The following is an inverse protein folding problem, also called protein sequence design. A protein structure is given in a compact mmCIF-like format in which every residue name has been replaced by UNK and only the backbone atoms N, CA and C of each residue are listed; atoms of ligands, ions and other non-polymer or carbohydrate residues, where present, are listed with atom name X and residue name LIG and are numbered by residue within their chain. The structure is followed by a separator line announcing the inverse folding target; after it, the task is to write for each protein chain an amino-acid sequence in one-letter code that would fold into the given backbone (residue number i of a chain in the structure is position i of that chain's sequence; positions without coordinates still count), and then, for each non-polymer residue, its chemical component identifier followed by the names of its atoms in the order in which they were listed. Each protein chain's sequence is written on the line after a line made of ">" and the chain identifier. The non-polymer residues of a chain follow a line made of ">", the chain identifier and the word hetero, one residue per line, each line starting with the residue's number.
data_IF_928122763870
#
_entry.id   IF_928122763870
#
_cell.length_a   1.000
_cell.length_b   1.000
_cell.length_c   1.000
_cell.angle_alpha   90.00
_cell.angle_beta   90.00
_cell.angle_gamma   90.00
#
_symmetry.space_group_name_H-M   'P 1'
#
loop_
_entity.id
_entity.type
_entity.pdbx_description
1 polymer ?
#
# COMPACT_ATOMS: atom_id res chain seq x y z
N UNK A 1 19.72 -71.65 -6.99
CA UNK A 1 19.02 -70.80 -5.84
C UNK A 1 19.48 -69.42 -5.05
N UNK A 2 19.78 -68.52 -6.68
CA UNK A 2 19.86 -66.77 -5.68
C UNK A 2 19.02 -66.46 -5.14
N UNK A 3 18.94 -66.03 -3.97
CA UNK A 3 18.40 -65.12 -3.08
C UNK A 3 18.43 -63.67 -3.84
N UNK A 4 18.20 -62.96 -4.48
CA UNK A 4 17.66 -61.32 -5.07
C UNK A 4 17.56 -60.49 -3.80
N UNK A 5 17.90 -60.19 -3.31
CA UNK A 5 18.00 -59.02 -2.12
C UNK A 5 17.82 -58.08 -2.64
N UNK A 6 16.78 -57.17 -2.66
CA UNK A 6 15.72 -56.28 -3.27
C UNK A 6 16.17 -54.82 -2.16
N UNK A 7 16.98 -54.05 -1.91
CA UNK A 7 17.49 -52.65 -1.42
C UNK A 7 16.42 -51.76 -1.56
N UNK A 8 15.56 -51.70 -0.97
CA UNK A 8 14.64 -50.47 -1.19
C UNK A 8 15.33 -49.17 -0.66
N UNK A 9 16.02 -48.08 -0.98
CA UNK A 9 16.36 -47.11 -0.39
C UNK A 9 15.26 -45.98 -0.48
N UNK A 10 15.26 -45.72 0.61
CA UNK A 10 14.12 -44.21 0.84
C UNK A 10 14.48 -43.13 0.73
N UNK A 11 14.09 -42.65 -0.32
CA UNK A 11 14.51 -41.07 -0.60
C UNK A 11 13.65 -40.32 0.21
N UNK A 12 14.12 -39.53 1.32
CA UNK A 12 13.63 -38.94 2.17
C UNK A 12 12.96 -36.96 1.76
N UNK A 13 12.48 -36.98 1.31
CA UNK A 13 11.94 -35.39 0.63
C UNK A 13 11.85 -34.63 1.43
N UNK A 14 13.38 -33.77 2.12
CA UNK A 14 13.04 -33.01 2.57
C UNK A 14 12.13 -31.40 1.90
N UNK A 15 10.74 -31.31 1.94
CA UNK A 15 10.19 -30.65 2.20
C UNK A 15 10.65 -29.06 2.76
N UNK A 16 11.98 -28.63 2.56
CA UNK A 16 12.37 -27.40 2.62
C UNK A 16 11.58 -26.36 2.72
N UNK A 17 10.59 -25.58 3.79
CA UNK A 17 10.06 -24.42 3.47
C UNK A 17 10.99 -22.93 2.83
N UNK A 18 10.91 -22.60 1.70
CA UNK A 18 11.18 -21.72 1.98
C UNK A 18 10.51 -20.34 2.25
N UNK A 19 11.10 -19.94 3.62
CA UNK A 19 10.84 -18.50 4.20
C UNK A 19 10.99 -18.07 2.66
N UNK A 20 10.06 -16.55 2.12
CA UNK A 20 10.26 -15.81 1.06
C UNK A 20 10.86 -14.87 2.42
N UNK A 21 12.37 -14.44 2.41
CA UNK A 21 12.72 -12.94 2.89
C UNK A 21 12.15 -12.01 2.65
N UNK A 22 12.09 -11.67 3.56
CA UNK A 22 11.35 -9.89 3.67
C UNK A 22 12.14 -9.12 2.97
N UNK A 23 11.99 -8.34 2.50
CA UNK A 23 12.73 -6.96 2.02
C UNK A 23 13.13 -6.14 2.63
N UNK A 24 12.65 -6.49 4.19
CA UNK A 24 13.39 -5.53 5.50
C UNK A 24 14.14 -6.28 6.15
N UNK A 25 15.11 -6.10 6.72
CA UNK A 25 16.15 -6.53 8.06
C UNK A 25 14.92 -6.58 9.14
N UNK A 26 14.71 -5.51 9.14
CA UNK A 26 14.15 -4.74 11.04
C UNK A 26 13.11 -4.42 10.64
N UNK A 27 12.32 -4.79 11.66
CA UNK A 27 10.83 -4.15 12.10
C UNK A 27 10.64 -2.63 11.65
N UNK A 28 11.99 -1.54 11.84
CA UNK A 28 11.94 -0.57 12.64
C UNK A 28 12.32 0.62 11.01
N UNK A 29 13.23 -0.70 9.92
CA UNK A 29 12.87 -0.35 8.63
C UNK A 29 12.06 -0.50 7.75
N UNK A 30 10.35 -1.53 8.11
CA UNK A 30 9.32 -1.69 7.93
C UNK A 30 8.35 -0.45 7.48
N UNK A 31 8.47 0.02 9.47
CA UNK A 31 7.91 0.74 9.51
C UNK A 31 8.22 2.25 9.06
N UNK A 32 9.56 2.67 9.39
CA UNK A 32 10.05 3.87 8.59
C UNK A 32 9.77 3.73 6.78
N UNK A 33 9.78 2.83 6.02
CA UNK A 33 9.50 2.74 4.76
C UNK A 33 7.88 3.16 4.42
N UNK A 34 6.97 2.81 5.52
CA UNK A 34 5.67 2.66 4.91
C UNK A 34 5.59 4.55 5.51
N UNK A 35 6.19 5.14 6.56
CA UNK A 35 5.96 6.38 7.10
C UNK A 35 6.32 6.86 5.77
N UNK A 36 7.40 6.85 5.43
CA UNK A 36 7.83 7.84 4.26
C UNK A 36 6.49 7.73 3.08
N UNK A 37 6.57 6.01 2.94
CA UNK A 37 5.54 5.96 1.59
C UNK A 37 4.15 6.99 1.64
N UNK A 38 3.73 6.67 2.80
CA UNK A 38 2.46 7.98 3.77
C UNK A 38 2.84 9.51 3.26
N UNK A 39 3.83 9.49 3.30
CA UNK A 39 3.91 11.22 3.29
C UNK A 39 4.43 11.96 1.96
N UNK A 40 4.56 10.99 0.79
CA UNK A 40 4.85 10.93 -0.58
C UNK A 40 3.32 11.22 -0.97
N UNK A 41 2.78 10.31 -0.81
CA UNK A 41 1.31 10.44 -0.78
C UNK A 41 0.58 11.13 -0.66
N UNK A 42 0.97 11.85 0.86
CA UNK A 42 0.46 12.96 1.20
C UNK A 42 0.44 14.28 0.68
N UNK A 43 1.86 14.52 0.50
CA UNK A 43 2.54 15.43 -0.18
C UNK A 43 1.87 15.68 -1.63
N UNK A 44 1.64 14.46 -2.33
CA UNK A 44 0.92 14.72 -4.11
C UNK A 44 -0.30 14.93 -3.53
N UNK A 45 -1.36 14.74 -2.95
CA UNK A 45 -2.40 14.07 -2.68
C UNK A 45 -3.03 15.87 -2.45
N UNK A 46 -2.39 16.78 -1.49
CA UNK A 46 -1.86 18.10 -1.08
C UNK A 46 -1.91 18.80 -2.27
N UNK A 47 -0.83 18.71 -3.31
CA UNK A 47 -0.85 19.14 -4.30
C UNK A 47 -2.00 19.53 -5.11
N UNK A 48 -2.67 18.30 -5.58
CA UNK A 48 -3.46 17.97 -6.11
C UNK A 48 -4.96 18.65 -5.35
N UNK A 49 -4.86 18.38 -4.27
CA UNK A 49 -5.92 19.46 -3.29
C UNK A 49 -6.22 20.93 -3.85
N UNK A 50 -4.86 21.50 -3.37
CA UNK A 50 -4.24 23.00 -3.93
C UNK A 50 -5.09 23.93 -5.07
N UNK A 51 -4.70 22.46 -6.15
CA UNK A 51 -5.10 22.80 -7.87
C UNK A 51 -6.60 23.42 -7.86
N UNK A 52 -7.11 21.78 -6.54
CA UNK A 52 -8.88 21.96 -6.89
C UNK A 52 -9.48 22.69 -6.60
N UNK A 53 -8.79 23.12 -5.31
CA UNK A 53 -9.20 24.59 -4.47
C UNK A 53 -9.11 26.02 -5.29
N UNK A 54 -8.16 26.08 -5.80
CA UNK A 54 -7.89 27.05 -6.69
C UNK A 54 -6.51 28.36 -5.35
N UNK A 55 -5.77 27.54 -4.29
CA UNK A 55 -5.10 27.73 -3.35
C UNK A 55 -3.67 28.05 -4.22
N UNK A 56 -3.60 27.22 -5.09
CA UNK A 56 -2.62 27.32 -6.34
C UNK A 56 -3.22 27.35 -8.25
N UNK A 57 -2.62 27.95 -8.80
CA UNK A 57 -2.77 27.55 -10.26
C UNK A 57 -3.06 26.13 -11.10
N UNK A 58 -4.46 26.19 -11.34
CA UNK A 58 -4.86 24.72 -12.19
C UNK A 58 -3.89 24.59 -13.12
N UNK A 59 -2.76 23.69 -12.94
CA UNK A 59 -1.75 23.10 -14.39
C UNK A 59 -1.87 21.50 -14.56
N UNK A 60 -2.81 21.50 -15.74
CA UNK A 60 -2.90 19.71 -16.12
C UNK A 60 -2.05 18.88 -16.16
N UNK A 61 -0.58 19.36 -16.65
CA UNK A 61 0.59 18.56 -16.43
C UNK A 61 0.81 18.03 -15.28
N UNK A 62 0.86 19.45 -14.34
CA UNK A 62 1.56 19.48 -12.76
C UNK A 62 0.12 18.32 -12.23
N UNK A 63 -1.28 18.11 -12.53
CA UNK A 63 -2.18 17.90 -12.00
C UNK A 63 -1.69 15.80 -12.58
N UNK A 64 -1.81 15.72 -13.50
CA UNK A 64 -1.24 14.31 -14.59
C UNK A 64 0.28 13.82 -13.56
N UNK A 65 1.28 14.87 -13.88
CA UNK A 65 2.00 13.95 -13.19
C UNK A 65 1.77 13.65 -11.32
N UNK A 66 1.08 14.39 -10.41
CA UNK A 66 0.61 13.72 -9.06
C UNK A 66 -0.25 12.78 -9.50
N UNK A 67 -1.25 12.65 -10.26
CA UNK A 67 -1.89 11.62 -10.39
C UNK A 67 -1.10 10.16 -10.57
N UNK A 68 0.08 10.39 -11.73
CA UNK A 68 0.37 9.38 -11.79
C UNK A 68 1.36 8.84 -10.76
N UNK A 69 1.93 9.51 -9.68
CA UNK A 69 2.81 9.71 -8.48
C UNK A 69 1.66 8.73 -7.76
N UNK A 70 0.92 8.97 -7.93
CA UNK A 70 -0.43 8.89 -6.48
C UNK A 70 -0.96 6.73 -6.64
N UNK A 71 -1.28 6.77 -7.73
CA UNK A 71 -1.47 5.88 -8.68
C UNK A 71 -0.28 4.72 -8.52
N UNK A 72 1.07 4.94 -8.52
CA UNK A 72 2.34 4.29 -8.04
C UNK A 72 2.65 4.18 -6.43
N UNK A 73 2.67 5.24 -5.73
CA UNK A 73 2.74 5.16 -4.40
C UNK A 73 1.74 4.57 -3.55
N UNK A 74 0.46 4.76 -3.73
CA UNK A 74 -0.44 3.89 -3.11
C UNK A 74 -0.39 2.24 -3.07
N UNK A 75 0.19 1.63 -3.67
CA UNK A 75 0.31 0.16 -3.90
C UNK A 75 1.48 -0.20 -2.83
N UNK A 76 2.77 1.00 -2.40
CA UNK A 76 3.58 0.48 -1.96
C UNK A 76 3.60 0.33 -0.21
N UNK A 77 3.05 0.55 0.91
CA UNK A 77 3.02 0.80 2.05
C UNK A 77 2.69 -0.49 2.91
N UNK A 78 2.04 -1.36 2.28
CA UNK A 78 1.16 -3.09 2.61
C UNK A 78 1.90 -3.39 3.22
N UNK A 79 2.66 -4.01 2.47
CA UNK A 79 3.71 -5.21 2.83
C UNK A 79 4.58 -4.97 3.95
N UNK A 80 4.81 -3.79 4.24
CA UNK A 80 5.55 -3.10 5.28
C UNK A 80 4.68 -3.46 6.89
N UNK A 81 3.32 -3.71 6.44
CA UNK A 81 2.28 -4.06 8.19
C UNK A 81 2.71 -5.28 8.17
N UNK A 82 2.86 -6.45 7.28
CA UNK A 82 3.02 -7.76 7.40
C UNK A 82 4.13 -8.56 8.03
N UNK A 83 5.32 -7.43 8.42
CA UNK A 83 6.90 -7.93 8.51
C UNK A 83 6.67 -8.32 10.33
N UNK A 84 7.55 -9.01 10.68
CA UNK A 84 7.21 -9.46 11.98
C UNK A 84 7.47 -8.48 13.19
N UNK A 85 7.01 -7.84 13.78
CA UNK A 85 7.32 -6.56 14.82
C UNK A 85 6.61 -5.45 14.39
N UNK A 86 6.55 -5.10 13.38
CA UNK A 86 6.31 -3.74 12.95
C UNK A 86 4.83 -3.32 13.75
N UNK A 87 4.05 -4.32 14.11
CA UNK A 87 2.93 -4.17 15.03
C UNK A 87 3.34 -3.03 16.14
N UNK A 88 4.75 -3.34 16.73
CA UNK A 88 5.00 -2.69 18.09
C UNK A 88 5.94 -1.72 17.56
N UNK A 89 6.99 -1.63 16.89
CA UNK A 89 7.84 -0.57 16.39
C UNK A 89 6.77 0.98 15.96
N UNK A 90 5.96 0.90 15.80
CA UNK A 90 5.15 2.43 15.46
C UNK A 90 4.26 2.10 16.63
N UNK A 91 4.05 3.54 16.91
CA UNK A 91 2.77 3.93 17.63
C UNK A 91 1.98 4.65 17.37
N UNK A 92 1.94 5.29 15.89
CA UNK A 92 0.94 5.78 15.35
C UNK A 92 -0.02 4.88 14.54
N UNK A 93 -0.22 3.60 14.36
CA UNK A 93 -1.15 2.48 13.58
C UNK A 93 -1.63 1.79 15.00
N UNK A 94 -3.03 1.10 14.83
CA UNK A 94 -3.23 1.00 15.81
C UNK A 94 -3.44 -0.75 15.68
N UNK A 95 -3.76 -1.47 17.29
CA UNK A 95 -3.54 -2.42 17.18
C UNK A 95 -4.85 -3.29 16.39
N UNK A 96 -5.57 -2.41 16.08
CA UNK A 96 -7.16 -3.38 15.45
C UNK A 96 -6.34 -3.55 13.57
N UNK A 97 -5.11 -2.96 13.27
CA UNK A 97 -4.52 -2.90 12.01
C UNK A 97 -4.40 -4.90 11.78
N UNK A 98 -4.06 -5.44 12.90
CA UNK A 98 -3.30 -7.03 12.98
C UNK A 98 -4.51 -7.56 13.35
N UNK A 99 -5.61 -7.33 13.85
CA UNK A 99 -6.71 -8.01 14.40
C UNK A 99 -7.57 -7.71 13.11
N UNK A 100 -7.72 -7.18 12.39
CA UNK A 100 -8.64 -7.02 11.28
C UNK A 100 -7.92 -6.91 9.75
N UNK A 101 -6.33 -7.79 9.78
CA UNK A 101 -5.63 -7.64 8.31
C UNK A 101 -6.21 -7.47 6.95
N UNK A 102 -7.24 -8.44 6.52
CA UNK A 102 -7.76 -8.48 6.07
C UNK A 102 -8.53 -6.81 5.43
N UNK A 103 -9.68 -6.56 6.37
CA UNK A 103 -10.24 -5.84 5.79
C UNK A 103 -9.33 -4.36 5.70
N UNK A 104 -8.04 -3.95 6.63
CA UNK A 104 -7.29 -3.38 6.59
C UNK A 104 -6.52 -3.07 5.24
N UNK A 105 -5.88 -4.29 4.57
CA UNK A 105 -5.71 -4.37 3.31
C UNK A 105 -6.87 -4.71 2.07
N UNK A 106 -8.26 -4.81 1.97
CA UNK A 106 -9.15 -4.48 1.06
C UNK A 106 -9.29 -3.06 1.46
N UNK A 107 -8.81 -2.46 2.12
CA UNK A 107 -9.04 -0.50 2.21
C UNK A 107 -7.34 -0.39 1.14
N UNK A 108 -6.28 -0.86 1.87
CA UNK A 108 -5.17 -0.59 0.97
C UNK A 108 -5.78 -0.21 -0.65
N UNK A 109 -6.03 -2.04 -0.94
CA UNK A 109 -6.79 -1.84 -2.62
C UNK A 109 -7.34 -1.30 -2.90
N UNK A 110 -8.59 -0.99 -2.49
CA UNK A 110 -9.61 0.47 -2.53
C UNK A 110 -8.82 1.75 -2.98
N UNK A 111 -8.05 2.15 -2.14
CA UNK A 111 -7.32 3.45 -2.12
C UNK A 111 -6.14 3.01 -3.66
N UNK A 112 -5.69 2.30 -3.78
CA UNK A 112 -4.94 2.18 -4.86
C UNK A 112 -5.87 2.19 -6.32
N UNK A 113 -7.18 1.19 -6.55
CA UNK A 113 -8.15 1.76 -7.22
C UNK A 113 -8.65 3.24 -7.21
N UNK A 114 -8.64 3.72 -6.32
CA UNK A 114 -9.76 5.35 -6.40
C UNK A 114 -8.25 5.95 -6.54
N UNK A 115 -7.11 5.68 -6.33
CA UNK A 115 -5.81 6.56 -7.46
C UNK A 115 -5.66 6.38 -8.78
N UNK A 116 -5.91 5.18 -9.11
CA UNK A 116 -5.70 4.67 -10.57
C UNK A 116 -7.02 5.64 -11.31
N UNK A 117 -8.04 5.62 -10.58
CA UNK A 117 -9.22 6.26 -11.23
C UNK A 117 -8.91 7.71 -10.97
N UNK A 118 -8.51 8.43 -10.36
CA UNK A 118 -8.02 9.93 -10.25
C UNK A 118 -6.63 10.19 -11.17
N UNK A 119 -6.22 8.81 -11.60
CA UNK A 119 -5.02 9.25 -12.79
C UNK A 119 -5.57 9.16 -13.81
N UNK A 120 -6.93 8.22 -14.44
CA UNK A 120 -7.50 8.17 -15.39
C UNK A 120 -8.52 9.75 -15.69
N UNK A 121 -9.01 10.11 -14.70
CA UNK A 121 -9.59 11.23 -14.59
C UNK A 121 -8.63 12.63 -14.94
N UNK A 122 -7.60 12.52 -14.70
CA UNK A 122 -6.58 13.73 -14.87
C UNK A 122 -5.95 13.73 -16.47
N UNK A 123 -5.89 12.76 -16.94
CA UNK A 123 -5.80 12.32 -18.35
C UNK A 123 -7.27 13.04 -18.96
N UNK A 124 -8.15 12.83 -18.91
CA UNK A 124 -9.11 13.68 -19.80
C UNK A 124 -8.94 15.55 -19.33
N UNK A 125 -8.34 15.55 -18.48
CA UNK A 125 -8.23 17.59 -18.77
C UNK A 125 -9.75 18.16 -18.04
N UNK A 126 -10.62 17.30 -17.38
CA UNK A 126 -11.99 17.30 -16.93
C UNK A 126 -12.00 17.55 -15.59
N UNK A 127 -11.76 18.77 -15.13
CA UNK A 127 -11.93 19.59 -13.91
C UNK A 127 -13.41 18.76 -12.95
N UNK A 128 -14.02 18.63 -13.09
CA UNK A 128 -15.10 17.78 -12.77
C UNK A 128 -14.89 16.60 -12.63
N UNK A 129 -14.51 15.65 -13.63
CA UNK A 129 -14.03 14.51 -13.19
C UNK A 129 -12.88 14.26 -12.32
N UNK A 130 -11.86 15.29 -12.62
CA UNK A 130 -11.28 15.13 -11.65
C UNK A 130 -11.60 15.24 -9.95
N UNK A 131 -12.03 16.44 -9.96
CA UNK A 131 -12.97 16.62 -8.60
C UNK A 131 -13.68 15.72 -7.57
N UNK A 132 -14.32 14.71 -8.65
CA UNK A 132 -15.00 13.63 -8.52
C UNK A 132 -13.92 12.76 -7.98
N UNK A 133 -13.25 12.21 -8.63
CA UNK A 133 -12.53 11.32 -8.42
C UNK A 133 -11.59 11.43 -7.07
N UNK A 134 -11.00 12.62 -7.23
CA UNK A 134 -10.57 12.79 -5.90
C UNK A 134 -11.08 13.17 -4.34
N UNK A 135 -12.32 13.52 -4.55
CA UNK A 135 -12.97 13.37 -3.33
C UNK A 135 -13.31 12.03 -3.20
N UNK A 136 -13.55 10.74 -3.84
CA UNK A 136 -13.49 9.50 -3.54
C UNK A 136 -11.93 8.82 -2.66
N UNK A 137 -11.01 9.10 -3.31
CA UNK A 137 -9.74 9.19 -3.09
C UNK A 137 -9.61 9.15 -1.58
N UNK A 138 -9.98 10.70 -1.55
CA UNK A 138 -9.57 11.29 -0.18
C UNK A 138 -10.43 10.87 1.16
N UNK A 139 -11.73 10.45 0.82
CA UNK A 139 -12.58 9.69 1.36
C UNK A 139 -12.38 8.44 1.97
N UNK A 140 -11.50 7.71 1.02
CA UNK A 140 -10.98 6.42 1.63
C UNK A 140 -9.69 6.15 2.65
N UNK A 141 -8.78 7.54 2.16
CA UNK A 141 -7.95 7.84 3.22
C UNK A 141 -8.39 8.27 4.98
N UNK A 142 -9.57 9.28 4.39
CA UNK A 142 -10.17 9.35 5.95
C UNK A 142 -10.87 7.97 6.95
N UNK A 143 -11.29 7.27 5.88
CA UNK A 143 -12.02 6.39 6.32
C UNK A 143 -11.34 5.16 7.38
N UNK A 144 -10.41 4.86 6.27
CA UNK A 144 -9.17 4.15 7.10
C UNK A 144 -8.17 5.26 8.21
N UNK A 145 -7.98 5.84 8.26
CA UNK A 145 -7.40 6.88 9.41
C UNK A 145 -8.34 6.73 10.57
N UNK A 146 -9.86 7.30 10.67
CA UNK A 146 -11.02 6.95 11.58
C UNK A 146 -10.55 5.75 12.22
N UNK A 147 -10.16 4.73 11.55
CA UNK A 147 -10.03 3.07 12.16
C UNK A 147 -8.60 2.85 12.85
N UNK A 148 -7.96 2.84 12.03
CA UNK A 148 -6.77 2.27 11.98
C UNK A 148 -5.19 3.63 12.11
N UNK A 149 -5.63 4.33 12.22
CA UNK A 149 -4.45 5.81 12.59
C UNK A 149 -4.54 6.41 14.34
N UNK A 150 -3.50 6.00 14.87
CA UNK A 150 -3.71 6.44 15.95
C UNK A 150 -3.58 7.91 15.96
N UNK A 151 -4.26 9.02 17.24
CA UNK A 151 -3.95 9.72 17.18
C UNK A 151 -2.84 10.73 17.40
#
# INVERSE_FOLDING_TARGET
>A
MKKLLLSTTLVSLLSGSVIAASAFTEAEDAVSYRQHSFQLIRHNMADVKDMLTGAVPFEASRLQKRADALATLTTLPWEAFTVPGADKASKDAKAEIWQNLQDFQSRGEQLAKDAKSLQSAAQTQDQAKVKAAFAAFAKNCKACHDKYKAD
#
